data_IF_475364941439
#
_entry.id   IF_475364941439
#
_cell.length_a   1.000
_cell.length_b   1.000
_cell.length_c   1.000
_cell.angle_alpha   90.00
_cell.angle_beta   90.00
_cell.angle_gamma   90.00
#
_symmetry.space_group_name_H-M   'P 1'
#
loop_
_entity.id
_entity.type
_entity.pdbx_description
1 polymer ?
#
# COMPACT_ATOMS: atom_id res chain seq x y z
N UNK A 1 -0.45 5.19 -38.17
CA UNK A 1 -0.80 4.64 -36.80
C UNK A 1 0.62 4.67 -35.57
N UNK A 2 0.70 5.22 -34.90
CA UNK A 2 2.11 4.90 -34.02
C UNK A 2 2.16 3.64 -33.29
N UNK A 3 3.34 3.22 -33.26
CA UNK A 3 2.91 1.73 -32.44
C UNK A 3 2.28 1.69 -30.95
N UNK A 4 1.77 1.32 -30.59
CA UNK A 4 1.50 1.63 -29.07
C UNK A 4 2.21 0.93 -28.19
N UNK A 5 3.30 1.84 -27.05
CA UNK A 5 4.16 1.02 -26.08
C UNK A 5 3.00 0.26 -24.82
N UNK A 6 3.60 -1.63 -25.08
CA UNK A 6 2.84 -2.56 -24.22
C UNK A 6 3.60 -2.36 -23.12
N UNK A 7 3.19 -2.18 -21.71
CA UNK A 7 3.10 -2.64 -20.52
C UNK A 7 2.83 -3.70 -20.08
N UNK A 8 3.40 -4.85 -19.54
CA UNK A 8 2.80 -5.81 -18.51
C UNK A 8 3.68 -5.28 -16.96
N UNK A 9 2.15 -5.07 -16.60
CA UNK A 9 2.56 -5.24 -15.03
C UNK A 9 2.34 -6.93 -14.50
N UNK A 10 3.72 -6.96 -13.51
CA UNK A 10 3.92 -8.39 -13.10
C UNK A 10 3.47 -8.29 -11.61
N UNK A 11 3.10 -9.21 -10.52
CA UNK A 11 2.87 -9.28 -9.54
C UNK A 11 2.87 -10.85 -9.05
N UNK A 12 3.37 -11.12 -8.29
CA UNK A 12 2.88 -12.19 -6.91
C UNK A 12 1.87 -12.58 -7.13
N UNK A 13 1.06 -11.79 -6.37
CA UNK A 13 -0.08 -12.29 -5.20
C UNK A 13 -1.37 -12.33 -5.66
N UNK A 14 -1.94 -13.41 -5.88
CA UNK A 14 -3.67 -13.23 -6.24
C UNK A 14 -4.73 -12.59 -5.55
N UNK A 15 -4.00 -11.38 -4.61
CA UNK A 15 -4.85 -10.92 -3.25
C UNK A 15 -4.59 -9.56 -3.53
N UNK A 16 -5.89 -8.89 -3.41
CA UNK A 16 -5.87 -7.23 -3.72
C UNK A 16 -5.13 -6.32 -2.11
N UNK A 17 -4.03 -6.06 -2.18
CA UNK A 17 -3.59 -4.80 -1.57
C UNK A 17 -2.71 -3.76 -1.80
N UNK A 18 -1.79 -2.92 -1.36
CA UNK A 18 -1.24 -1.83 -1.39
C UNK A 18 -0.52 -2.28 -2.75
N UNK A 19 0.18 -2.93 -3.29
CA UNK A 19 0.84 -2.58 -4.75
C UNK A 19 0.25 -3.13 -5.71
N UNK A 20 -1.01 -4.37 -5.44
CA UNK A 20 -2.15 -4.76 -6.48
C UNK A 20 -2.95 -3.42 -6.93
N UNK A 21 -3.24 -2.16 -6.06
CA UNK A 21 -3.69 -1.07 -6.16
C UNK A 21 -3.20 0.10 -6.77
N UNK A 22 -1.83 0.04 -6.45
CA UNK A 22 -1.19 0.66 -7.12
C UNK A 22 -0.75 0.55 -8.28
N UNK A 23 -0.90 -0.85 -8.80
CA UNK A 23 -0.77 -1.20 -10.44
C UNK A 23 -1.88 -1.45 -10.98
N UNK A 24 -2.59 -1.18 -10.35
CA UNK A 24 -4.34 -1.09 -11.22
C UNK A 24 -4.25 0.49 -11.37
N UNK A 25 -4.31 1.60 -10.10
CA UNK A 25 -3.77 2.98 -10.34
C UNK A 25 -3.40 3.31 -11.49
N UNK A 26 -1.83 3.02 -11.84
CA UNK A 26 -0.83 3.39 -13.08
C UNK A 26 -1.88 2.90 -14.27
N UNK A 27 -2.23 1.35 -14.43
CA UNK A 27 -3.28 1.13 -15.51
C UNK A 27 -4.37 2.15 -15.48
N UNK A 28 -5.25 2.29 -14.77
CA UNK A 28 -6.09 2.94 -14.74
C UNK A 28 -6.16 4.64 -15.68
N UNK A 29 -4.42 5.00 -15.19
CA UNK A 29 -3.90 6.02 -15.52
C UNK A 29 -3.65 6.87 -16.77
N UNK A 30 -3.65 5.19 -17.32
CA UNK A 30 -2.95 5.57 -19.04
C UNK A 30 -4.07 5.15 -19.65
N UNK A 31 -5.78 4.49 -19.35
CA UNK A 31 -6.54 3.80 -20.17
C UNK A 31 -6.82 5.03 -21.58
N UNK A 32 -6.98 5.71 -21.04
CA UNK A 32 -7.36 7.19 -21.97
C UNK A 32 -5.94 7.07 -22.99
N UNK A 33 -4.87 7.23 -22.78
CA UNK A 33 -3.88 7.60 -22.99
C UNK A 33 -3.17 6.29 -25.03
N UNK A 34 -3.77 6.60 -26.11
CA UNK A 34 -3.13 5.74 -27.30
C UNK A 34 -1.88 5.52 -27.43
N UNK A 35 -1.16 5.96 -26.67
CA UNK A 35 0.30 5.78 -26.70
C UNK A 35 0.94 4.56 -26.44
N UNK A 36 -0.02 3.96 -24.88
CA UNK A 36 0.37 3.02 -24.16
C UNK A 36 -1.07 1.62 -24.55
N UNK A 37 -0.97 0.48 -23.90
CA UNK A 37 -1.42 -0.78 -24.12
C UNK A 37 -0.53 -1.49 -22.78
N UNK A 38 -1.80 -1.82 -21.46
CA UNK A 38 -1.46 -1.88 -20.55
C UNK A 38 -2.12 -3.55 -19.79
N UNK A 39 -1.39 -4.02 -19.57
CA UNK A 39 -1.92 -5.39 -18.95
C UNK A 39 -1.62 -5.68 -17.61
N UNK A 40 -2.74 -6.16 -16.96
CA UNK A 40 -1.95 -6.72 -15.39
C UNK A 40 -1.72 -8.14 -15.43
N UNK A 41 -1.14 -8.86 -14.64
CA UNK A 41 -0.61 -10.27 -15.33
C UNK A 41 -0.04 -10.78 -13.20
N UNK A 42 -0.94 -11.49 -12.55
CA UNK A 42 -0.80 -11.88 -11.62
C UNK A 42 -1.40 -13.88 -11.29
N UNK A 43 -0.47 -14.25 -10.26
CA UNK A 43 -1.24 -15.34 -9.71
C UNK A 43 -2.82 -15.05 -9.81
N UNK A 44 -3.63 -16.04 -10.29
CA UNK A 44 -5.14 -16.36 -9.99
C UNK A 44 -5.41 -16.32 -8.59
N UNK A 45 -6.52 -15.43 -8.44
CA UNK A 45 -7.46 -15.33 -6.97
C UNK A 45 -8.60 -14.08 -7.02
N UNK A 46 -8.96 -13.89 -5.86
CA UNK A 46 -9.54 -12.55 -5.56
C UNK A 46 -9.63 -11.26 -6.66
N UNK A 47 -8.54 -10.76 -7.30
CA UNK A 47 -8.18 -9.50 -7.62
C UNK A 47 -8.58 -9.80 -8.98
N UNK A 48 -8.80 -11.11 -9.90
CA UNK A 48 -9.53 -11.62 -10.83
C UNK A 48 -11.32 -10.55 -10.76
N UNK A 49 -11.77 -10.26 -9.87
CA UNK A 49 -13.13 -9.86 -9.38
C UNK A 49 -13.23 -8.22 -9.91
N UNK A 50 -11.86 -8.25 -9.10
CA UNK A 50 -11.40 -6.57 -8.95
C UNK A 50 -11.22 -6.16 -10.42
N UNK A 51 -10.09 -6.94 -10.93
CA UNK A 51 -9.50 -6.31 -12.83
C UNK A 51 -10.79 -6.04 -13.42
N UNK A 52 -12.16 -7.23 -13.34
CA UNK A 52 -13.01 -6.86 -14.15
C UNK A 52 -13.70 -6.17 -14.20
N UNK A 53 -14.28 -5.84 -12.69
CA UNK A 53 -15.27 -4.26 -12.61
C UNK A 53 -14.05 -3.16 -12.98
N UNK A 54 -12.40 -3.11 -12.85
CA UNK A 54 -12.24 -1.97 -13.48
C UNK A 54 -12.09 -2.09 -14.63
N UNK A 55 -12.31 -3.07 -15.67
CA UNK A 55 -12.22 -3.25 -16.93
C UNK A 55 -10.43 -2.93 -17.23
N UNK A 56 -9.97 -3.77 -16.70
CA UNK A 56 -8.14 -3.72 -16.68
C UNK A 56 -7.91 -5.26 -17.27
N UNK A 57 -7.01 -5.63 -18.69
CA UNK A 57 -6.95 -6.52 -18.95
C UNK A 57 -6.06 -7.18 -18.34
N UNK A 58 -6.30 -8.84 -18.17
CA UNK A 58 -5.68 -9.42 -17.07
C UNK A 58 -5.22 -10.64 -17.38
N UNK A 59 -4.09 -10.85 -17.48
CA UNK A 59 -3.71 -12.66 -17.91
C UNK A 59 -2.99 -13.35 -16.35
N UNK A 60 -4.11 -14.49 -16.13
CA UNK A 60 -3.82 -14.78 -14.85
C UNK A 60 -2.62 -16.16 -15.15
N UNK A 61 -2.10 -16.63 -14.00
CA UNK A 61 -0.98 -17.48 -13.41
C UNK A 61 -1.59 -18.54 -12.76
N UNK A 62 -1.22 -20.01 -12.55
CA UNK A 62 -1.36 -20.52 -11.27
C UNK A 62 -0.39 -20.13 -10.76
N UNK A 63 1.07 -19.86 -10.91
CA UNK A 63 1.60 -19.48 -9.65
C UNK A 63 2.80 -18.46 -10.52
N UNK A 64 3.54 -17.62 -9.95
CA UNK A 64 4.83 -16.99 -10.13
C UNK A 64 5.74 -18.13 -10.74
N UNK A 65 6.20 -18.36 -11.64
CA UNK A 65 7.02 -19.36 -12.39
C UNK A 65 7.65 -19.16 -13.65
N UNK A 66 8.47 -19.34 -14.27
CA UNK A 66 9.71 -18.97 -15.20
C UNK A 66 8.50 -19.20 -16.23
N UNK A 67 8.34 -20.81 -16.26
CA UNK A 67 7.21 -21.15 -17.49
C UNK A 67 6.10 -20.39 -17.67
N UNK A 68 5.25 -19.69 -16.83
CA UNK A 68 3.83 -18.92 -16.75
C UNK A 68 4.24 -18.15 -17.36
N UNK A 69 5.11 -16.89 -16.84
CA UNK A 69 5.76 -15.71 -17.41
C UNK A 69 6.07 -15.76 -18.53
N UNK A 70 6.89 -16.91 -18.78
CA UNK A 70 7.23 -16.74 -20.31
C UNK A 70 5.91 -17.14 -21.53
N UNK A 71 5.18 -18.10 -20.95
CA UNK A 71 3.94 -18.23 -21.33
C UNK A 71 2.80 -16.60 -22.00
N UNK A 72 2.80 -16.17 -20.64
CA UNK A 72 2.07 -14.74 -20.40
C UNK A 72 2.83 -13.77 -21.62
N UNK A 73 4.25 -13.30 -21.54
CA UNK A 73 4.96 -12.88 -22.13
C UNK A 73 5.14 -13.04 -23.70
N UNK A 74 4.71 -14.02 -23.88
CA UNK A 74 4.62 -14.96 -25.49
C UNK A 74 3.43 -14.54 -26.14
N UNK A 75 2.23 -14.78 -25.14
CA UNK A 75 0.89 -13.72 -25.82
C UNK A 75 0.88 -12.30 -25.91
N UNK A 76 1.40 -11.89 -24.82
CA UNK A 76 0.95 -10.22 -24.77
C UNK A 76 2.05 -9.73 -25.57
N UNK A 77 3.12 -10.00 -25.46
CA UNK A 77 4.18 -9.21 -25.98
C UNK A 77 4.56 -8.24 -25.92
N UNK A 78 5.00 -7.95 -24.38
CA UNK A 78 4.68 -6.29 -23.97
C UNK A 78 6.51 -5.91 -24.58
N UNK A 79 6.68 -4.36 -24.32
CA UNK A 79 7.73 -3.59 -24.79
C UNK A 79 8.81 -3.55 -23.38
N UNK A 80 7.71 -3.38 -22.51
CA UNK A 80 8.01 -3.19 -21.09
C UNK A 80 7.77 -3.89 -20.07
N UNK A 81 8.61 -4.42 -19.04
CA UNK A 81 8.10 -5.51 -17.62
C UNK A 81 8.09 -4.55 -16.69
N UNK A 82 7.13 -4.13 -15.58
CA UNK A 82 7.11 -3.44 -14.76
C UNK A 82 6.20 -4.27 -13.50
N UNK A 83 7.61 -4.95 -12.67
CA UNK A 83 7.58 -6.49 -12.14
C UNK A 83 7.60 -5.15 -10.45
N UNK A 84 6.55 -5.60 -9.97
CA UNK A 84 5.85 -5.08 -8.67
C UNK A 84 6.28 -5.32 -7.47
N UNK A 85 6.84 -6.38 -7.44
CA UNK A 85 7.87 -6.86 -6.08
C UNK A 85 9.14 -7.69 -6.32
N UNK A 86 9.68 -7.74 -5.28
CA UNK A 86 11.30 -8.32 -5.81
C UNK A 86 11.21 -9.90 -6.35
N UNK A 87 10.13 -10.55 -5.95
CA UNK A 87 10.01 -11.96 -6.52
C UNK A 87 9.94 -11.77 -7.94
N UNK A 88 8.83 -10.95 -8.88
CA UNK A 88 8.25 -10.97 -10.07
C UNK A 88 9.35 -10.17 -10.49
N UNK A 89 10.31 -9.40 -9.79
CA UNK A 89 11.94 -8.81 -10.64
C UNK A 89 12.38 -10.13 -10.67
N UNK A 90 13.36 -10.63 -9.95
CA UNK A 90 13.91 -11.62 -10.03
C UNK A 90 13.25 -12.59 -11.14
N UNK A 91 12.18 -13.18 -11.40
CA UNK A 91 12.14 -14.30 -12.23
C UNK A 91 12.04 -13.50 -13.71
N UNK A 92 11.62 -12.16 -13.73
CA UNK A 92 11.70 -11.61 -15.03
C UNK A 92 13.15 -11.46 -15.40
N UNK A 93 13.93 -11.46 -14.55
CA UNK A 93 15.64 -10.81 -15.00
C UNK A 93 16.14 -12.54 -14.80
N UNK A 94 15.77 -13.38 -14.68
CA UNK A 94 16.40 -14.32 -15.16
C UNK A 94 15.77 -15.07 -16.93
N UNK A 95 14.23 -14.98 -16.69
CA UNK A 95 14.06 -15.53 -18.27
C UNK A 95 14.00 -14.00 -19.57
N UNK A 96 14.09 -13.09 -19.42
CA UNK A 96 13.51 -12.25 -20.21
C UNK A 96 14.98 -11.02 -20.53
N UNK A 97 15.84 -11.88 -20.77
CA UNK A 97 17.38 -10.89 -21.04
C UNK A 97 16.79 -10.25 -22.40
N UNK A 98 15.87 -10.50 -23.06
CA UNK A 98 14.97 -9.49 -24.10
C UNK A 98 14.60 -8.53 -23.69
N UNK A 99 13.68 -7.98 -22.60
CA UNK A 99 12.76 -7.43 -22.41
C UNK A 99 13.40 -6.52 -21.47
N UNK A 100 13.38 -4.78 -21.49
CA UNK A 100 13.84 -4.14 -20.43
C UNK A 100 12.83 -4.41 -19.21
N UNK A 101 13.68 -4.56 -17.85
CA UNK A 101 12.70 -4.36 -16.72
C UNK A 101 12.84 -3.36 -15.94
N UNK A 102 11.79 -2.84 -15.48
CA UNK A 102 10.84 -1.96 -14.14
C UNK A 102 10.86 -2.55 -13.02
N UNK A 103 11.94 -2.39 -11.89
CA UNK A 103 11.98 -3.21 -10.53
C UNK A 103 10.90 -2.00 -9.95
N UNK A 104 9.62 -2.33 -9.06
CA UNK A 104 8.87 -1.33 -8.24
C UNK A 104 8.90 -2.16 -6.88
N UNK A 105 9.47 -1.64 -5.55
CA UNK A 105 9.22 -2.04 -5.04
C UNK A 105 8.15 -1.12 -4.06
N UNK A 106 7.74 -1.95 -3.26
CA UNK A 106 6.55 -1.45 -2.34
C UNK A 106 6.18 -1.85 -0.91
N UNK A 107 7.65 -2.44 -0.44
CA UNK A 107 7.38 -2.79 0.77
C UNK A 107 9.09 -3.48 1.43
N UNK A 108 9.57 -2.95 2.47
CA UNK A 108 10.55 -2.72 2.88
C UNK A 108 10.83 -4.42 4.03
N UNK A 109 10.49 -5.35 3.63
CA UNK A 109 10.39 -7.01 4.46
C UNK A 109 11.80 -6.68 5.05
N UNK A 110 11.67 -7.68 6.42
CA UNK A 110 12.85 -8.15 7.02
C UNK A 110 13.90 -8.42 6.47
N UNK A 111 14.17 -9.14 5.33
CA UNK A 111 15.47 -10.10 4.58
C UNK A 111 15.67 -8.59 3.73
N UNK A 112 15.58 -7.69 3.67
CA UNK A 112 16.48 -6.14 2.73
C UNK A 112 17.51 -5.83 3.79
N UNK A 113 17.02 -5.80 5.11
CA UNK A 113 18.29 -5.63 6.33
C UNK A 113 19.28 -6.45 6.39
N UNK A 114 19.02 -7.90 6.00
CA UNK A 114 20.47 -8.48 6.20
C UNK A 114 21.04 -9.54 4.98
N UNK A 115 22.20 -10.06 5.48
CA UNK A 115 23.09 -10.48 3.80
C UNK A 115 22.66 -11.76 3.86
N UNK A 116 22.07 -12.30 2.64
CA UNK A 116 21.10 -13.30 2.87
C UNK A 116 20.93 -13.65 1.51
N UNK A 117 20.20 -15.37 1.03
CA UNK A 117 19.92 -15.88 -0.29
C UNK A 117 19.00 -14.67 -0.78
N UNK A 118 18.18 -14.06 -0.39
CA UNK A 118 17.28 -13.14 -1.38
C UNK A 118 17.71 -11.60 -1.61
N UNK A 119 18.58 -11.10 -0.46
CA UNK A 119 19.12 -9.81 -0.56
C UNK A 119 20.25 -10.53 -1.36
N UNK A 120 21.20 -11.17 -1.86
CA UNK A 120 21.93 -11.41 -2.95
C UNK A 120 21.41 -11.47 -3.96
N UNK A 121 20.69 -12.52 -4.21
CA UNK A 121 19.56 -12.79 -5.41
C UNK A 121 19.29 -11.41 -5.95
N UNK A 122 18.36 -10.71 -5.51
CA UNK A 122 18.27 -9.24 -6.08
C UNK A 122 18.86 -8.19 -6.39
N UNK A 123 19.73 -8.08 -5.37
CA UNK A 123 20.86 -7.24 -5.98
C UNK A 123 21.53 -7.84 -7.27
N UNK A 124 21.92 -9.40 -7.95
CA UNK A 124 22.60 -9.66 -8.60
C UNK A 124 21.32 -9.73 -9.92
N UNK A 125 20.31 -9.96 -9.63
CA UNK A 125 18.85 -9.56 -10.16
C UNK A 125 18.78 -8.02 -11.30
N UNK A 126 19.50 -7.11 -9.69
CA UNK A 126 19.46 -6.04 -10.62
C UNK A 126 20.72 -5.09 -11.66
N UNK A 127 21.73 -5.99 -11.95
CA UNK A 127 22.29 -5.65 -12.79
C UNK A 127 21.48 -5.97 -13.73
N UNK A 128 20.34 -6.44 -14.36
CA UNK A 128 19.44 -6.54 -15.44
C UNK A 128 18.32 -5.18 -15.72
N UNK A 129 17.94 -4.69 -14.38
CA UNK A 129 17.02 -3.87 -14.45
C UNK A 129 17.36 -2.49 -15.07
N UNK A 130 16.15 -2.18 -16.09
CA UNK A 130 16.61 -0.44 -16.33
C UNK A 130 16.61 0.43 -15.39
N UNK A 131 15.65 -0.18 -14.65
CA UNK A 131 15.09 0.72 -13.41
C UNK A 131 14.66 -0.09 -11.79
N UNK A 132 15.20 0.68 -10.97
CA UNK A 132 14.59 0.62 -9.61
C UNK A 132 13.87 1.51 -9.18
N UNK A 133 12.25 1.06 -9.15
CA UNK A 133 11.39 2.26 -8.72
C UNK A 133 11.12 1.45 -6.70
N UNK A 134 11.15 2.64 -6.12
CA UNK A 134 10.66 2.87 -4.98
C UNK A 134 9.67 3.78 -4.22
N UNK A 135 8.60 3.31 -3.45
CA UNK A 135 8.14 3.98 -3.03
C UNK A 135 8.06 4.83 -1.99
N UNK A 136 9.43 4.99 -0.96
CA UNK A 136 10.04 5.51 -0.03
C UNK A 136 11.49 5.65 -0.05
N UNK A 137 12.31 6.25 0.22
CA UNK A 137 13.75 6.59 0.31
C UNK A 137 14.08 5.24 1.69
N UNK A 138 13.21 5.06 2.43
CA UNK A 138 13.36 3.55 3.26
C UNK A 138 13.78 2.67 2.87
N UNK A 139 13.15 2.49 2.07
CA UNK A 139 13.28 0.81 1.43
C UNK A 139 15.32 0.67 0.76
N UNK A 140 15.46 1.88 0.60
CA UNK A 140 16.88 1.67 0.35
C UNK A 140 18.07 1.51 0.86
N UNK A 141 17.28 2.81 1.60
CA UNK A 141 18.31 2.92 2.83
C UNK A 141 18.02 1.57 4.06
N UNK A 142 17.03 0.89 4.23
CA UNK A 142 17.06 0.22 4.77
C UNK A 142 17.93 -1.54 4.39
N UNK A 143 17.73 -1.76 2.93
CA UNK A 143 18.19 -2.18 1.85
C UNK A 143 20.10 -2.84 2.04
N UNK A 144 20.21 -3.56 2.66
CA UNK A 144 22.14 -4.02 3.03
C UNK A 144 22.69 -3.19 1.70
N UNK A 145 22.21 -3.55 0.78
CA UNK A 145 22.85 -3.50 -0.68
C UNK A 145 22.35 -2.22 -1.31
N UNK A 146 21.72 -1.39 -0.46
CA UNK A 146 21.00 -0.09 -1.34
C UNK A 146 21.88 0.78 -2.27
N UNK A 147 23.02 1.38 -1.31
CA UNK A 147 24.05 2.24 -1.78
C UNK A 147 24.90 1.67 -3.27
N UNK A 148 24.55 0.16 -3.36
CA UNK A 148 25.43 -0.21 -4.53
C UNK A 148 24.28 0.07 -5.45
N UNK A 149 22.71 -0.38 -5.64
CA UNK A 149 21.80 0.21 -6.94
C UNK A 149 21.74 1.76 -7.07
N UNK A 150 22.39 2.94 -6.38
CA UNK A 150 21.65 4.04 -6.09
C UNK A 150 21.31 4.59 -7.36
N UNK A 151 22.30 4.58 -8.53
CA UNK A 151 22.43 5.03 -9.99
C UNK A 151 21.12 4.55 -10.92
N UNK A 152 20.35 3.47 -10.41
CA UNK A 152 19.09 2.92 -10.99
C UNK A 152 17.80 2.96 -10.33
N UNK A 153 17.68 3.68 -8.94
CA UNK A 153 17.21 3.80 -8.79
C UNK A 153 16.26 5.17 -8.22
N UNK A 154 15.03 5.55 -8.24
CA UNK A 154 14.18 6.71 -8.36
C UNK A 154 13.37 6.25 -7.16
N UNK A 155 12.77 7.23 -6.10
CA UNK A 155 11.39 7.38 -5.14
C UNK A 155 10.47 8.06 -6.07
N UNK A 156 9.31 6.68 -6.31
CA UNK A 156 8.44 7.56 -6.35
C UNK A 156 7.28 7.39 -5.69
N UNK A 157 6.92 8.49 -4.79
CA UNK A 157 5.73 7.97 -3.98
C UNK A 157 4.34 7.41 -4.49
N UNK A 158 3.82 6.98 -3.81
CA UNK A 158 2.65 6.21 -4.75
C UNK A 158 1.75 7.30 -5.14
N UNK A 159 0.62 6.70 -5.91
CA UNK A 159 -0.14 7.99 -6.47
C UNK A 159 -1.31 8.21 -5.80
N UNK A 160 -1.50 9.55 -4.85
CA UNK A 160 -2.95 9.98 -4.38
C UNK A 160 -3.77 10.33 -5.26
N UNK A 161 -5.34 10.42 -5.16
CA UNK A 161 -6.29 11.16 -5.88
C UNK A 161 -7.11 11.54 -4.66
N UNK A 162 -7.26 12.46 -3.97
CA UNK A 162 -7.84 13.22 -2.88
C UNK A 162 -9.54 13.07 -3.52
N UNK A 163 -9.80 13.43 -4.70
CA UNK A 163 -10.85 13.40 -5.26
C UNK A 163 -11.85 12.24 -5.36
N UNK A 164 -10.92 11.56 -5.88
CA UNK A 164 -11.28 9.83 -5.77
C UNK A 164 -11.86 9.27 -4.46
N UNK A 165 -10.94 9.38 -3.84
CA UNK A 165 -11.25 9.01 -2.63
C UNK A 165 -12.10 9.49 -1.71
N UNK A 166 -12.27 11.26 -1.99
CA UNK A 166 -13.85 12.28 -1.03
C UNK A 166 -14.59 11.50 -1.84
N UNK A 167 -15.60 11.50 -3.40
CA UNK A 167 -16.12 10.56 -3.68
C UNK A 167 -16.98 9.36 -4.03
N UNK A 168 -15.49 8.46 -3.27
CA UNK A 168 -15.57 6.97 -2.52
C UNK A 168 -16.30 6.98 -1.49
N UNK A 169 -15.76 7.73 -0.34
CA UNK A 169 -16.53 8.10 0.85
C UNK A 169 -17.81 8.32 1.25
N UNK A 170 -18.45 9.52 -0.13
CA UNK A 170 -19.70 9.77 -0.06
C UNK A 170 -21.00 8.87 -0.56
N UNK A 171 -20.27 7.95 -0.98
CA UNK A 171 -20.91 6.54 -1.13
C UNK A 171 -20.76 5.19 0.49
N UNK A 172 -21.42 6.33 1.02
CA UNK A 172 -22.13 5.29 2.34
C UNK A 172 -23.28 5.32 2.92
N UNK A 173 -23.72 4.22 2.98
CA UNK A 173 -25.27 4.35 3.72
C UNK A 173 -25.32 4.61 5.43
N UNK A 174 -25.95 6.01 5.26
CA UNK A 174 -26.01 7.41 6.54
C UNK A 174 -26.91 6.68 7.35
N UNK A 175 -26.81 5.36 7.84
CA UNK A 175 -26.63 4.22 9.24
C UNK A 175 -25.55 3.55 9.48
N UNK A 176 -24.67 4.34 9.11
CA UNK A 176 -22.92 3.62 9.19
C UNK A 176 -22.85 4.03 10.33
N UNK A 177 -22.52 3.19 11.60
CA UNK A 177 -21.73 3.38 12.88
C UNK A 177 -20.95 4.41 12.88
N UNK A 178 -20.35 5.22 13.41
CA UNK A 178 -19.38 5.84 13.66
C UNK A 178 -18.65 5.37 15.00
N UNK A 179 -16.99 5.10 14.49
CA UNK A 179 -16.17 4.49 15.43
C UNK A 179 -15.01 5.91 15.84
N UNK A 180 -14.95 5.04 17.56
CA UNK A 180 -13.56 6.16 17.72
C UNK A 180 -12.12 5.80 16.84
N UNK A 181 -11.87 4.76 16.36
CA UNK A 181 -10.65 4.11 16.15
C UNK A 181 -10.86 3.59 15.08
N UNK A 182 -10.04 3.16 13.87
CA UNK A 182 -10.11 2.51 12.67
C UNK A 182 -8.85 1.51 12.72
N UNK A 183 -8.83 0.53 12.34
CA UNK A 183 -7.64 -0.04 12.03
C UNK A 183 -8.06 -0.47 10.18
N UNK A 184 -7.33 -0.31 9.23
CA UNK A 184 -7.32 -0.91 8.02
C UNK A 184 -5.72 -1.11 7.72
N UNK A 185 -6.16 -2.56 7.35
CA UNK A 185 -5.03 -3.55 6.59
C UNK A 185 -5.02 -4.78 6.42
N UNK A 186 -4.34 -5.16 6.06
CA UNK A 186 -4.21 -7.19 6.27
C UNK A 186 -4.09 -7.32 7.64
N UNK A 187 -5.14 -8.77 8.04
CA UNK A 187 -4.70 -9.05 9.35
C UNK A 187 -3.67 -10.13 9.34
N UNK A 188 -2.43 -9.64 9.16
CA UNK A 188 -1.12 -10.69 9.11
C UNK A 188 0.21 -9.89 9.37
N UNK A 189 1.28 -10.28 9.80
CA UNK A 189 2.22 -9.92 10.76
C UNK A 189 2.49 -8.92 10.14
N UNK A 190 2.71 -8.54 9.43
CA UNK A 190 3.64 -7.15 8.84
C UNK A 190 2.97 -5.79 9.70
N UNK A 191 1.25 -5.93 9.61
CA UNK A 191 0.34 -5.13 9.84
C UNK A 191 -0.22 -5.29 11.29
N UNK A 192 0.75 -6.27 12.15
CA UNK A 192 0.75 -6.28 13.41
C UNK A 192 -0.64 -5.93 13.96
N UNK A 193 -2.10 -6.99 13.65
CA UNK A 193 -3.66 -6.20 14.48
C UNK A 193 -3.60 -6.54 15.63
N UNK A 194 -2.60 -7.42 16.17
CA UNK A 194 -2.67 -7.98 17.85
C UNK A 194 -2.43 -7.05 18.44
N UNK A 195 -1.36 -5.95 18.57
CA UNK A 195 -0.81 -4.52 19.03
C UNK A 195 -2.13 -3.86 18.82
N UNK A 196 -2.92 -3.54 18.07
CA UNK A 196 -4.19 -2.59 17.60
C UNK A 196 -4.86 -3.12 18.83
N UNK A 197 -5.67 -4.54 18.86
CA UNK A 197 -6.59 -4.95 19.91
C UNK A 197 -6.19 -4.92 21.51
N UNK A 198 -4.66 -4.66 21.74
CA UNK A 198 -3.94 -4.59 22.91
C UNK A 198 -4.09 -3.29 23.43
N UNK A 199 -3.67 -2.09 21.97
CA UNK A 199 -4.19 -0.88 22.21
C UNK A 199 -5.06 -0.67 22.71
N UNK A 200 -6.06 -0.78 22.02
CA UNK A 200 -7.86 -0.78 23.14
C UNK A 200 -8.26 -0.99 24.40
N UNK A 201 -7.78 -2.14 24.28
CA UNK A 201 -7.58 -2.76 25.73
C UNK A 201 -7.54 -1.61 26.74
N UNK A 202 -6.20 -1.43 26.53
CA UNK A 202 -5.70 -0.65 27.30
C UNK A 202 -6.79 0.70 27.65
N UNK A 203 -7.06 1.61 26.18
CA UNK A 203 -7.67 2.74 26.03
C UNK A 203 -9.07 2.60 26.56
N UNK A 204 -9.64 1.37 26.94
CA UNK A 204 -11.15 0.76 27.80
C UNK A 204 -10.98 0.97 29.02
N UNK A 205 -9.87 1.21 29.88
CA UNK A 205 -9.15 1.37 31.16
C UNK A 205 -10.12 3.03 31.85
N UNK A 206 -9.64 3.56 30.54
CA UNK A 206 -9.99 5.16 30.68
C UNK A 206 -11.22 6.00 29.43
N UNK A 207 -11.37 4.78 28.91
CA UNK A 207 -12.82 5.01 27.94
C UNK A 207 -13.37 4.11 27.66
N UNK A 208 -14.42 3.06 28.53
CA UNK A 208 -15.11 2.35 28.92
C UNK A 208 -16.13 1.82 28.07
N UNK A 209 -16.56 2.96 27.11
CA UNK A 209 -17.10 2.51 26.16
C UNK A 209 -16.55 3.11 24.60
N UNK A 210 -15.08 3.01 24.32
CA UNK A 210 -14.29 3.25 23.47
C UNK A 210 -14.94 1.81 22.43
N UNK A 211 -15.18 2.63 20.88
CA UNK A 211 -15.51 2.08 19.87
C UNK A 211 -14.57 1.87 18.76
N UNK A 212 -14.15 0.75 18.26
CA UNK A 212 -13.45 0.43 17.17
C UNK A 212 -13.72 -0.89 16.69
N UNK A 213 -12.89 -0.50 15.41
CA UNK A 213 -13.00 -1.43 14.09
C UNK A 213 -12.02 -1.61 13.08
N UNK A 214 -12.00 -3.00 12.93
CA UNK A 214 -10.77 -3.37 12.12
C UNK A 214 -11.67 -3.75 10.76
N UNK A 215 -11.03 -3.44 9.51
CA UNK A 215 -11.31 -4.11 8.53
C UNK A 215 -10.17 -4.09 7.44
N UNK A 216 -10.45 -5.57 7.76
CA UNK A 216 -9.24 -6.41 6.36
C UNK A 216 -9.32 -7.74 7.08
N UNK A 217 -8.88 -9.00 6.00
CA UNK A 217 -9.04 -10.44 6.26
C UNK A 217 -7.48 -10.70 6.09
N UNK A 218 -7.23 -11.67 6.32
CA UNK A 218 -5.34 -12.25 6.45
C UNK A 218 -5.25 -13.99 7.61
N UNK A 219 -4.42 -14.31 7.19
CA UNK A 219 -3.97 -15.65 8.21
C UNK A 219 -4.18 -15.64 10.02
N UNK A 220 -4.16 -13.97 10.43
CA UNK A 220 -3.81 -13.75 11.58
C UNK A 220 -5.75 -13.56 12.56
N UNK A 221 -6.94 -13.61 11.80
CA UNK A 221 -8.33 -13.11 11.76
C UNK A 221 -8.29 -13.89 12.98
N UNK A 222 -8.06 -15.41 13.16
CA UNK A 222 -8.61 -16.22 13.89
C UNK A 222 -8.32 -15.43 15.86
N UNK A 223 -6.42 -15.32 15.47
CA UNK A 223 -5.78 -14.27 16.37
C UNK A 223 -6.43 -13.85 16.77
N UNK A 224 -7.07 -12.69 16.48
CA UNK A 224 -7.51 -11.70 16.86
C UNK A 224 -8.31 -11.58 17.02
N UNK A 225 -9.82 -12.65 16.74
CA UNK A 225 -11.20 -13.52 17.03
C UNK A 225 -10.80 -13.92 18.78
N UNK A 226 -9.93 -14.22 18.92
CA UNK A 226 -9.28 -14.88 20.21
C UNK A 226 -9.21 -14.04 21.21
N UNK A 227 -7.97 -13.62 20.69
CA UNK A 227 -7.33 -12.43 21.97
C UNK A 227 -8.62 -11.10 22.12
N UNK A 228 -9.76 -10.58 20.91
CA UNK A 228 -10.69 -9.58 21.20
C UNK A 228 -11.95 -10.36 22.75
N UNK A 229 -11.14 -11.70 22.44
CA UNK A 229 -12.73 -12.33 23.61
C UNK A 229 -11.81 -12.54 24.61
N UNK A 230 -10.62 -12.92 24.85
CA UNK A 230 -9.67 -13.09 26.02
C UNK A 230 -9.52 -11.52 26.79
N UNK A 231 -9.89 -10.50 26.25
CA UNK A 231 -9.44 -9.32 26.43
C UNK A 231 -11.09 -8.84 26.58
N UNK A 232 -11.83 -9.43 26.26
CA UNK A 232 -13.31 -8.76 27.03
C UNK A 232 -14.02 -7.51 26.07
N UNK A 233 -13.34 -7.55 24.84
CA UNK A 233 -13.32 -6.56 24.05
C UNK A 233 -14.74 -6.58 22.82
N UNK A 234 -15.41 -7.66 22.50
CA UNK A 234 -16.10 -8.03 21.59
C UNK A 234 -17.27 -7.13 21.34
N UNK A 235 -17.78 -6.23 22.28
CA UNK A 235 -18.63 -4.71 22.50
C UNK A 235 -17.98 -3.77 21.99
N UNK A 236 -16.46 -3.55 22.04
CA UNK A 236 -15.97 -2.39 21.84
C UNK A 236 -15.17 -2.71 20.25
N UNK A 237 -14.45 -3.78 20.13
CA UNK A 237 -14.00 -4.09 18.26
C UNK A 237 -14.86 -4.69 17.51
N UNK A 238 -14.77 -4.02 16.27
CA UNK A 238 -16.13 -4.72 15.29
C UNK A 238 -14.87 -5.48 14.31
N UNK A 239 -15.14 -7.05 14.05
CA UNK A 239 -14.14 -7.18 12.67
C UNK A 239 -15.18 -7.35 11.20
N UNK A 240 -14.49 -6.59 10.37
CA UNK A 240 -15.47 -6.42 8.88
C UNK A 240 -15.49 -7.41 8.26
N UNK A 241 -14.22 -7.87 8.54
CA UNK A 241 -13.29 -8.74 6.72
C UNK A 241 -13.11 -7.70 5.55
N UNK A 242 -12.80 -8.19 4.84
CA UNK A 242 -12.36 -7.54 3.58
C UNK A 242 -13.27 -6.43 3.03
N UNK A 243 -12.86 -5.25 2.99
CA UNK A 243 -14.19 -4.29 2.53
C UNK A 243 -13.24 -3.66 0.96
N UNK A 244 -13.85 -3.53 -0.24
CA UNK A 244 -13.53 -2.98 -1.55
C UNK A 244 -13.59 -1.61 -1.40
N UNK A 245 -14.37 -1.28 -0.71
CA UNK A 245 -14.27 0.46 -0.23
C UNK A 245 -14.24 0.79 0.94
N UNK A 246 -13.65 1.00 1.45
CA UNK A 246 -13.45 1.28 3.05
C UNK A 246 -13.73 2.57 3.68
N UNK A 247 -13.59 3.91 2.76
CA UNK A 247 -13.47 5.26 2.58
C UNK A 247 -14.39 5.57 3.70
N UNK A 248 -16.05 4.96 3.22
CA UNK A 248 -16.49 5.77 4.08
C UNK A 248 -16.92 5.66 5.32
N UNK A 249 -16.62 4.34 5.76
CA UNK A 249 -16.36 3.42 7.25
C UNK A 249 -14.85 4.61 8.13
N UNK A 250 -14.03 4.59 6.88
CA UNK A 250 -12.50 5.53 7.37
C UNK A 250 -12.58 7.23 7.58
N UNK A 251 -14.13 7.35 6.99
CA UNK A 251 -14.54 9.14 7.15
C UNK A 251 -15.16 9.15 8.41
N UNK A 252 -15.96 8.58 8.75
CA UNK A 252 -16.53 8.28 10.12
C UNK A 252 -16.07 7.90 11.25
N UNK A 253 -14.64 7.53 11.12
CA UNK A 253 -13.90 7.32 12.36
C UNK A 253 -13.68 8.58 12.89
N UNK A 254 -12.96 8.71 14.27
CA UNK A 254 -12.23 9.74 14.92
C UNK A 254 -10.76 9.73 14.20
N UNK A 255 -10.33 8.42 14.78
CA UNK A 255 -8.71 8.75 14.17
C UNK A 255 -8.32 7.09 13.17
N UNK A 256 -7.30 7.27 12.39
CA UNK A 256 -6.48 5.68 12.26
C UNK A 256 -5.30 5.37 13.25
N UNK A 257 -5.62 4.39 13.50
CA UNK A 257 -4.28 3.75 14.00
C UNK A 257 -3.69 2.96 13.24
N UNK A 258 -2.14 2.48 13.10
CA UNK A 258 -1.54 1.46 12.04
C UNK A 258 -0.34 1.36 12.83
N UNK A 259 -0.32 -0.08 13.46
CA UNK A 259 0.60 -0.61 14.33
C UNK A 259 1.43 -1.84 13.21
N UNK A 260 1.75 -1.22 12.45
CA UNK A 260 2.79 -1.76 11.31
C UNK A 260 4.30 -2.15 11.79
N UNK A 261 4.69 -3.48 11.96
CA UNK A 261 5.68 -3.86 12.40
C UNK A 261 6.84 -3.21 10.78
N UNK A 262 6.13 -3.18 9.81
CA UNK A 262 7.14 -2.80 8.21
C UNK A 262 6.04 -2.20 7.53
N UNK A 263 6.69 -1.36 7.04
CA UNK A 263 5.94 -0.85 5.97
C UNK A 263 7.07 0.13 4.47
N UNK A 264 5.92 -0.07 3.34
CA UNK A 264 7.02 0.43 2.18
C UNK A 264 6.44 1.90 2.40
N UNK A 265 5.47 2.13 2.13
CA UNK A 265 4.83 3.67 2.08
C UNK A 265 3.77 4.49 3.05
N UNK A 266 2.56 3.39 3.46
CA UNK A 266 1.99 3.47 4.32
C UNK A 266 0.43 3.99 3.49
N UNK A 267 -0.13 3.98 2.35
CA UNK A 267 -1.35 4.57 1.68
C UNK A 267 -2.63 4.87 2.67
N UNK A 268 -2.94 3.92 3.51
CA UNK A 268 -3.89 4.02 4.75
C UNK A 268 -4.24 5.12 5.33
N UNK A 269 -2.43 5.94 5.70
CA UNK A 269 -2.03 7.16 6.43
C UNK A 269 -2.39 8.31 5.65
N UNK A 270 -2.58 7.98 4.01
CA UNK A 270 -2.65 9.45 3.05
C UNK A 270 -4.33 9.14 2.99
N UNK A 271 -4.71 8.20 3.11
CA UNK A 271 -6.40 7.81 2.40
C UNK A 271 -6.86 8.52 3.74
N UNK A 272 -6.66 8.16 4.82
CA UNK A 272 -7.14 8.73 6.19
C UNK A 272 -6.87 9.68 6.35
N UNK A 273 -5.89 10.56 5.81
CA UNK A 273 -5.34 12.09 6.41
C UNK A 273 -6.26 13.04 4.99
N UNK A 274 -6.90 12.68 4.00
CA UNK A 274 -7.49 12.34 2.57
C UNK A 274 -9.11 13.01 3.50
N UNK A 275 -9.23 12.15 3.87
CA UNK A 275 -10.38 12.30 4.58
C UNK A 275 -11.00 13.19 6.31
N UNK A 276 -9.47 13.67 6.63
CA UNK A 276 -9.51 14.38 7.62
C UNK A 276 -9.52 13.72 8.58
N UNK A 277 -8.88 12.49 8.89
CA UNK A 277 -8.77 11.31 9.74
C UNK A 277 -7.35 11.66 10.71
N UNK A 278 -7.33 12.13 11.33
CA UNK A 278 -5.83 12.18 12.26
C UNK A 278 -5.06 10.85 12.55
N UNK A 279 -3.77 10.73 12.31
CA UNK A 279 -2.79 9.27 12.00
C UNK A 279 -2.21 8.96 13.02
N UNK A 280 -2.51 7.86 14.00
CA UNK A 280 -1.36 7.47 14.79
C UNK A 280 -0.58 6.50 14.70
N UNK A 281 0.79 6.21 14.62
CA UNK A 281 0.96 5.15 13.57
C UNK A 281 2.25 4.69 14.23
N UNK A 282 3.34 3.71 13.92
CA UNK A 282 4.25 3.20 14.10
C UNK A 282 5.40 3.99 13.40
N UNK A 283 6.63 4.23 14.01
CA UNK A 283 7.72 4.54 13.33
C UNK A 283 8.83 3.46 12.57
N UNK A 284 7.93 3.37 11.06
CA UNK A 284 8.64 2.48 10.02
C UNK A 284 8.46 2.45 8.87
N UNK A 285 9.31 2.51 8.14
CA UNK A 285 8.92 2.60 6.65
C UNK A 285 8.48 3.82 5.68
N UNK A 286 7.98 4.14 4.87
CA UNK A 286 7.52 5.55 5.00
C UNK A 286 6.50 6.38 5.59
N UNK A 287 5.92 5.89 6.72
CA UNK A 287 5.04 6.67 7.55
C UNK A 287 5.78 7.81 8.61
N UNK A 288 6.68 7.91 8.76
CA UNK A 288 7.21 8.66 9.23
C UNK A 288 7.39 10.00 8.26
N UNK A 289 7.26 9.87 6.93
CA UNK A 289 7.87 11.16 6.40
C UNK A 289 5.68 11.41 5.42
N UNK A 290 5.61 10.64 5.86
CA UNK A 290 4.16 11.54 5.71
C UNK A 290 3.30 11.46 7.14
N UNK A 291 3.35 11.16 8.12
CA UNK A 291 2.63 11.77 9.36
C UNK A 291 3.83 12.50 10.16
N UNK A 292 3.31 13.89 10.32
CA UNK A 292 3.82 15.01 11.22
C UNK A 292 2.76 15.20 12.33
N UNK A 293 3.64 16.08 13.23
CA UNK A 293 2.87 17.06 13.96
C UNK A 293 1.59 17.58 14.21
N UNK A 294 1.59 17.93 12.72
CA UNK A 294 -0.22 18.80 12.32
C UNK A 294 -1.04 17.70 12.07
N UNK A 295 -0.57 16.48 11.69
CA UNK A 295 -1.76 15.23 11.40
C UNK A 295 -1.71 14.42 12.31
N UNK A 296 -1.28 14.07 13.14
CA UNK A 296 -0.97 12.84 14.07
C UNK A 296 0.22 12.46 14.66
N UNK A 297 0.79 11.48 14.88
CA UNK A 297 1.53 11.14 15.62
C UNK A 297 2.45 10.15 15.33
N UNK A 298 3.80 9.84 14.79
CA UNK A 298 4.41 8.69 15.08
C UNK A 298 5.04 8.28 16.56
N UNK A 299 4.47 6.99 16.72
CA UNK A 299 4.71 6.60 18.14
C UNK A 299 5.55 5.63 17.94
N UNK A 300 6.63 5.47 19.22
CA UNK A 300 7.98 4.54 19.32
C UNK A 300 7.11 3.75 20.79
N UNK A 301 6.50 4.19 21.19
CA UNK A 301 5.91 2.72 22.83
C UNK A 301 4.64 2.37 22.17
N UNK A 302 3.98 1.82 23.09
CA UNK A 302 2.20 1.75 23.37
C UNK A 302 1.78 2.55 24.20
N UNK A 303 3.13 3.37 25.18
CA UNK A 303 2.55 4.26 26.16
C UNK A 303 1.89 5.83 25.03
N UNK A 304 3.07 6.39 24.49
CA UNK A 304 3.10 7.33 23.07
C UNK A 304 1.35 7.25 22.68
N UNK A 305 1.08 5.32 21.86
CA UNK A 305 0.01 5.04 21.44
C UNK A 305 -1.24 5.49 22.02
N UNK A 306 -1.59 5.09 23.43
CA UNK A 306 -2.21 5.27 23.90
C UNK A 306 -2.64 6.97 24.40
N UNK A 307 -1.29 7.36 25.13
CA UNK A 307 -1.61 8.88 25.46
C UNK A 307 -1.95 9.35 24.09
N UNK A 308 -1.54 9.40 22.76
CA UNK A 308 -2.20 10.44 21.67
C UNK A 308 -3.58 10.35 21.36
N UNK A 309 -3.50 8.64 21.05
CA UNK A 309 -5.34 8.38 21.19
C UNK A 309 -6.08 8.70 21.88
N UNK A 310 -5.73 8.76 22.99
CA UNK A 310 -6.78 9.33 24.05
C UNK A 310 -7.03 10.71 24.15
N UNK A 311 -5.70 11.60 23.79
CA UNK A 311 -6.13 13.11 23.58
C UNK A 311 -6.93 13.55 22.13
N UNK A 312 -6.53 12.26 21.38
CA UNK A 312 -7.82 12.92 20.07
C UNK A 312 -8.97 12.50 20.57
N UNK A 313 -9.49 11.27 21.29
CA UNK A 313 -10.17 11.24 21.18
C UNK A 313 -11.68 11.98 22.24
N UNK A 314 -10.91 12.61 23.40
CA UNK A 314 -11.39 13.42 24.47
C UNK A 314 -11.38 14.94 24.23
N UNK A 315 -9.89 15.32 23.70
CA UNK A 315 -9.98 16.78 23.14
C UNK A 315 -10.75 17.21 21.74
N UNK A 316 -11.44 17.85 21.73
CA UNK A 316 -12.32 18.24 20.67
C UNK A 316 -11.45 19.45 19.72
N UNK A 317 -10.92 20.19 20.23
CA UNK A 317 -10.02 21.07 20.00
C UNK A 317 -9.09 20.72 19.22
N UNK A 318 -8.23 19.88 19.84
CA UNK A 318 -6.72 18.71 19.85
C UNK A 318 -7.54 18.60 18.48
N UNK A 319 -8.30 17.63 18.65
CA UNK A 319 -8.81 16.71 17.22
C UNK A 319 -9.02 17.54 15.96
N UNK A 320 -9.68 18.81 16.06
CA UNK A 320 -9.96 19.46 15.33
C UNK A 320 -9.02 20.01 14.34
N UNK A 321 -7.84 20.43 15.05
CA UNK A 321 -6.84 20.94 14.66
C UNK A 321 -5.88 19.79 14.13
N UNK A 322 -5.38 18.44 14.53
CA UNK A 322 -5.20 17.33 14.12
C UNK A 322 -5.98 17.28 12.84
N UNK A 323 -7.34 17.01 12.16
CA UNK A 323 -8.30 16.64 11.22
C UNK A 323 -8.12 17.93 10.46
N UNK A 324 -7.94 19.50 10.49
CA UNK A 324 -7.47 20.10 9.46
C UNK A 324 -5.90 20.18 9.03
N UNK A 325 -4.82 19.68 9.89
CA UNK A 325 -3.80 19.35 9.30
C UNK A 325 -3.85 18.08 8.50
N UNK A 326 -4.27 17.21 8.91
CA UNK A 326 -4.68 16.01 8.23
C UNK A 326 -4.76 16.38 6.47
N UNK A 327 -5.96 16.93 6.61
CA UNK A 327 -6.46 17.49 4.84
C UNK A 327 -5.29 18.25 4.18
N UNK A 328 -4.79 19.13 5.16
CA UNK A 328 -3.23 19.98 4.57
C UNK A 328 -2.39 19.08 4.03
N UNK A 329 -1.94 18.17 4.89
CA UNK A 329 -0.79 17.48 4.64
C UNK A 329 -1.32 16.61 2.83
N UNK A 330 -2.46 15.92 3.13
CA UNK A 330 -2.65 15.00 1.88
C UNK A 330 -3.21 15.74 1.04
N UNK A 331 -3.61 17.14 1.04
CA UNK A 331 -3.53 17.98 -0.06
C UNK A 331 -1.99 18.38 -0.46
N UNK A 332 -1.40 18.63 0.48
CA UNK A 332 0.54 18.49 -0.31
C UNK A 332 1.04 16.95 -0.90
N UNK A 333 0.43 16.08 -0.31
CA UNK A 333 0.84 14.80 -1.12
C UNK A 333 -0.09 14.37 -2.34
N UNK A 334 -0.77 15.25 -2.74
CA UNK A 334 -1.61 14.48 -4.31
C UNK A 334 -1.00 14.60 -5.44
N UNK A 335 -0.68 13.73 -6.32
CA UNK A 335 0.02 13.62 -7.06
C UNK A 335 -0.15 13.08 -8.17
N UNK A 336 -1.75 12.60 -8.25
CA UNK A 336 -1.66 11.66 -9.32
C UNK A 336 -1.46 11.82 -10.78
N UNK A 337 -1.42 13.34 -11.38
CA UNK A 337 -1.47 14.05 -12.24
C UNK A 337 0.09 14.01 -12.29
N UNK A 338 1.32 13.77 -11.86
CA UNK A 338 2.64 14.32 -11.69
C UNK A 338 3.19 13.03 -11.29
N UNK A 339 2.35 11.61 -10.82
CA UNK A 339 2.99 10.33 -10.99
C UNK A 339 2.79 10.06 -12.44
N UNK A 340 1.53 10.15 -13.23
CA UNK A 340 1.77 9.62 -14.61
C UNK A 340 2.60 10.14 -15.77
N UNK A 341 2.71 11.18 -15.67
CA UNK A 341 4.10 11.88 -16.47
C UNK A 341 5.33 11.03 -15.99
N UNK A 342 5.23 11.12 -14.33
CA UNK A 342 6.93 10.56 -13.91
C UNK A 342 6.79 9.25 -14.70
N UNK A 343 5.95 8.14 -14.17
CA UNK A 343 5.74 6.36 -14.74
C UNK A 343 5.77 6.99 -16.51
N UNK A 344 5.51 7.68 -17.21
CA UNK A 344 5.72 7.60 -18.80
C UNK A 344 7.18 8.10 -19.06
N UNK A 345 7.67 9.39 -18.23
CA UNK A 345 9.00 9.76 -18.55
C UNK A 345 9.94 8.01 -18.35
N UNK A 346 9.95 7.45 -17.27
CA UNK A 346 10.34 6.40 -17.12
C UNK A 346 10.44 4.95 -18.23
N UNK A 347 8.97 4.89 -18.38
CA UNK A 347 8.71 4.46 -19.54
C UNK A 347 9.57 4.51 -21.07
N UNK A 348 9.60 5.59 -21.59
CA UNK A 348 10.54 6.64 -22.58
C UNK A 348 11.62 6.18 -22.43
N UNK A 349 12.56 6.47 -21.17
CA UNK A 349 13.79 6.37 -20.87
C UNK A 349 14.05 5.04 -20.85
N UNK A 350 13.71 4.17 -20.26
CA UNK A 350 13.70 2.92 -20.12
C UNK A 350 13.55 1.95 -21.84
N UNK A 351 13.10 2.58 -22.74
CA UNK A 351 13.41 1.81 -24.24
C UNK A 351 13.86 3.14 -24.87
N UNK A 352 14.23 4.21 -24.36
CA UNK A 352 15.70 5.41 -24.94
C UNK A 352 14.90 5.88 -26.47
N UNK A 353 13.41 6.23 -26.07
CA UNK A 353 11.91 6.56 -26.66
C UNK A 353 12.52 8.19 -26.11
N UNK A 354 12.96 9.12 -26.93
CA UNK A 354 12.69 10.77 -27.00
C UNK A 354 11.32 11.41 -26.95
#
# INVERSE_FOLDING_TARGET
MHKKIKVLHLLQSGHFSGAENVACKIIESFKNDESFEMAYCSKDGQISDILKKRDISYYPMERLSLREVKRVVDLFKPDIIHAHDASASVVSSILLKKYPIVSHLHSNPPWIKKVGSNSIVYLISSLRFKNVLTVSDSIMEEYIFGKLMGRKTKVISNPLDMNAITIKAKHVDDNTKTYDVVYLGRLAEPKNPLMFIKLVSKLKESIPNISAVMVGDGNLKSQCQDLISELGLKDNIKLTGFMENPYGLLAKAKLLCITSKWEGYGLVAVEAMALGRPVVCTSVGGLPTLVNDSCGKVCISDIEFTTEMKRLLLDKEYWTDKSNGAIEQANALDNILDYKESIKDIYSKTLGVR
#
